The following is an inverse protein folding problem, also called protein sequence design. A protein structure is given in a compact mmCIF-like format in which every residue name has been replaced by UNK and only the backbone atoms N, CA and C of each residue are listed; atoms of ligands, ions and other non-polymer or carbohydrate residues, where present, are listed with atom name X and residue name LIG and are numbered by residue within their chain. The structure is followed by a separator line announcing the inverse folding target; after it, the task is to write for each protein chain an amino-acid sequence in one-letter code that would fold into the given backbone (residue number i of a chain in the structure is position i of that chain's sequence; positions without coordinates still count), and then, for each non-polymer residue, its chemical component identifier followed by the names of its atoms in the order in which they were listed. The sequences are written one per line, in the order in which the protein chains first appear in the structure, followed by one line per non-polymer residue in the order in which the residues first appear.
data_IF_034241400874
#
_entry.id   IF_034241400874
#
_cell.length_a   1.000
_cell.length_b   1.000
_cell.length_c   1.000
_cell.angle_alpha   90.00
_cell.angle_beta   90.00
_cell.angle_gamma   90.00
#
_symmetry.space_group_name_H-M   'P 1'
#
loop_
_entity.id
_entity.type
_entity.pdbx_description
1 polymer ?
#
# COMPACT_ATOMS: atom_id res chain seq x y z
N UNK A 1 25.01 51.92 45.49
CA UNK A 1 24.81 52.09 44.90
C UNK A 1 25.79 50.42 44.27
N UNK A 2 24.98 49.37 43.89
CA UNK A 2 25.53 48.16 43.85
C UNK A 2 25.81 48.35 42.48
N UNK A 3 26.66 47.86 42.03
CA UNK A 3 26.97 47.70 40.59
C UNK A 3 26.26 45.97 40.11
N UNK A 4 25.59 46.09 39.12
CA UNK A 4 25.37 45.13 38.18
C UNK A 4 26.04 44.54 37.66
N UNK A 5 26.74 43.48 37.83
CA UNK A 5 27.99 43.03 36.92
C UNK A 5 27.24 41.84 36.30
N UNK A 6 27.18 41.67 34.74
CA UNK A 6 26.12 40.71 34.09
C UNK A 6 27.86 40.36 33.56
N UNK A 7 27.81 38.63 33.16
CA UNK A 7 28.78 38.00 32.60
C UNK A 7 28.63 38.11 31.12
N UNK A 8 29.83 38.56 30.28
CA UNK A 8 29.80 38.71 29.18
C UNK A 8 29.72 37.40 28.48
N UNK A 9 28.58 36.52 28.38
CA UNK A 9 28.91 35.34 27.72
C UNK A 9 29.64 34.66 26.24
N UNK A 10 28.87 33.87 25.65
CA UNK A 10 29.91 33.43 24.56
C UNK A 10 28.74 33.64 23.22
N UNK A 11 28.97 34.08 22.12
CA UNK A 11 28.29 33.79 20.76
C UNK A 11 28.82 32.53 20.16
N UNK A 12 27.52 32.06 19.66
CA UNK A 12 27.15 30.54 18.54
C UNK A 12 27.46 31.28 17.46
N UNK A 13 28.15 30.62 16.59
CA UNK A 13 28.06 30.32 14.89
C UNK A 13 28.23 29.56 14.11
N UNK A 14 26.84 29.64 13.43
CA UNK A 14 26.43 28.45 12.74
C UNK A 14 27.37 28.01 11.54
N UNK A 15 27.42 28.96 11.02
CA UNK A 15 28.61 28.48 9.73
C UNK A 15 29.85 27.95 10.30
N UNK A 16 30.95 28.59 11.56
CA UNK A 16 31.85 27.92 11.87
C UNK A 16 31.69 26.48 12.72
N UNK A 17 30.46 26.50 13.60
CA UNK A 17 30.35 25.87 14.35
C UNK A 17 31.38 26.21 15.47
N UNK A 18 31.22 27.14 16.43
CA UNK A 18 32.14 27.62 17.16
C UNK A 18 31.43 28.44 18.26
N UNK A 19 32.21 28.33 19.65
CA UNK A 19 31.71 29.73 20.41
C UNK A 19 33.02 30.97 20.46
N UNK A 20 32.40 32.27 20.53
CA UNK A 20 33.18 33.52 20.30
C UNK A 20 32.93 34.16 21.70
N UNK A 21 33.94 35.35 21.68
CA UNK A 21 33.56 35.88 23.00
C UNK A 21 32.40 37.29 22.48
N UNK A 22 31.60 37.20 23.08
CA UNK A 22 30.44 38.09 22.97
C UNK A 22 30.75 39.85 23.27
N UNK A 23 32.12 39.49 22.38
CA UNK A 23 32.58 41.46 22.39
C UNK A 23 32.53 41.55 20.82
N UNK A 24 31.84 42.53 20.45
CA UNK A 24 31.59 43.22 18.87
C UNK A 24 32.72 43.59 17.92
N UNK A 25 34.00 43.16 18.19
CA UNK A 25 35.10 43.32 18.06
C UNK A 25 35.39 42.09 17.50
N UNK A 26 35.35 40.90 18.27
CA UNK A 26 35.93 40.02 17.99
C UNK A 26 34.72 39.14 17.26
N UNK A 27 33.50 39.28 17.53
CA UNK A 27 32.35 38.97 16.31
C UNK A 27 32.58 39.85 14.79
N UNK A 28 32.96 41.01 14.70
CA UNK A 28 33.06 41.31 13.56
C UNK A 28 34.70 40.80 13.16
N UNK A 29 35.63 40.43 13.83
CA UNK A 29 36.58 39.98 13.19
C UNK A 29 36.83 38.25 12.76
N UNK A 30 35.24 37.91 13.28
CA UNK A 30 35.60 36.36 13.30
C UNK A 30 34.76 36.63 11.73
N UNK A 31 33.57 37.27 11.93
CA UNK A 31 32.59 37.23 10.85
C UNK A 31 33.28 37.57 9.39
N UNK A 32 34.34 38.28 9.42
CA UNK A 32 35.48 39.21 8.57
C UNK A 32 36.08 37.96 8.10
N UNK A 33 36.87 36.97 9.24
CA UNK A 33 37.74 36.37 8.96
C UNK A 33 37.35 35.15 7.77
N UNK A 34 38.51 34.73 7.06
CA UNK A 34 38.60 33.68 5.91
C UNK A 34 37.61 32.64 6.37
N UNK A 35 38.04 32.26 7.02
CA UNK A 35 37.53 30.85 7.37
C UNK A 35 35.84 30.91 7.50
N UNK A 36 35.17 32.01 8.28
CA UNK A 36 33.70 31.87 8.25
C UNK A 36 32.93 32.43 6.67
N UNK A 37 33.67 33.34 5.99
CA UNK A 37 33.06 33.71 4.45
C UNK A 37 33.84 32.05 3.64
N UNK A 38 34.31 31.42 3.57
CA UNK A 38 34.43 30.34 3.03
C UNK A 38 33.75 29.13 3.83
N UNK A 39 33.55 28.95 5.08
CA UNK A 39 32.36 28.07 5.39
C UNK A 39 30.56 28.82 4.19
N UNK A 40 30.58 30.01 4.75
CA UNK A 40 29.66 30.57 3.89
C UNK A 40 29.08 30.34 2.69
N UNK A 41 30.41 30.46 2.10
CA UNK A 41 30.57 29.95 0.61
C UNK A 41 30.02 29.04 0.06
N UNK A 42 30.58 27.78 1.49
CA UNK A 42 30.59 26.18 1.20
C UNK A 42 29.26 26.02 0.97
N UNK A 43 28.41 26.93 2.00
CA UNK A 43 27.34 26.06 2.37
C UNK A 43 25.71 27.11 1.45
N UNK A 44 26.22 28.03 0.86
CA UNK A 44 25.83 28.37 -0.38
C UNK A 44 25.86 27.68 -1.90
N UNK A 45 27.35 26.94 -2.25
CA UNK A 45 27.32 26.82 -3.41
C UNK A 45 26.39 25.22 -3.08
N UNK A 46 26.71 24.48 -1.75
CA UNK A 46 26.37 23.29 -1.38
C UNK A 46 24.98 23.14 -1.56
N UNK A 47 23.50 24.27 -1.20
CA UNK A 47 22.63 24.45 -1.26
C UNK A 47 22.06 24.74 -2.61
N UNK A 48 22.52 25.55 -3.38
CA UNK A 48 22.64 25.30 -4.87
C UNK A 48 22.61 24.23 -5.58
N UNK A 49 23.74 22.84 -5.52
CA UNK A 49 23.95 21.75 -5.75
C UNK A 49 22.93 21.13 -5.32
N UNK A 50 22.52 21.21 -3.51
CA UNK A 50 21.35 20.42 -3.31
C UNK A 50 19.82 20.88 -4.19
N UNK A 51 19.69 21.83 -4.42
CA UNK A 51 18.33 22.18 -4.46
C UNK A 51 18.32 21.20 -6.41
N UNK A 52 19.42 22.02 -7.22
CA UNK A 52 19.12 21.18 -8.60
C UNK A 52 19.37 19.72 -8.74
N UNK A 53 19.91 19.22 -7.55
CA UNK A 53 19.91 17.27 -7.48
C UNK A 53 18.11 17.05 -7.36
N UNK A 54 17.56 17.68 -6.17
CA UNK A 54 16.01 17.64 -5.50
C UNK A 54 15.17 18.00 -6.86
N UNK A 55 15.24 18.76 -7.24
CA UNK A 55 14.81 19.34 -9.00
C UNK A 55 14.76 18.41 -9.65
N UNK A 56 16.04 17.61 -10.06
CA UNK A 56 15.84 16.85 -11.04
C UNK A 56 15.71 15.13 -10.53
N UNK A 57 15.84 14.83 -8.88
CA UNK A 57 14.88 13.82 -8.50
C UNK A 57 13.25 13.70 -8.92
N UNK A 58 12.86 15.01 -8.57
CA UNK A 58 11.76 15.39 -8.50
C UNK A 58 10.56 15.51 -9.87
N UNK A 59 11.93 15.66 -10.95
CA UNK A 59 11.30 15.50 -12.35
C UNK A 59 11.19 13.99 -12.51
N UNK A 60 12.13 13.41 -12.47
CA UNK A 60 12.25 11.90 -12.25
C UNK A 60 11.16 11.15 -11.63
N UNK A 61 10.60 11.71 -10.42
CA UNK A 61 9.91 11.04 -10.12
C UNK A 61 8.19 11.31 -10.46
N UNK A 62 8.39 12.38 -10.80
CA UNK A 62 6.95 12.68 -11.72
C UNK A 62 6.82 12.53 -13.20
N UNK A 63 7.87 12.19 -13.72
CA UNK A 63 8.09 10.74 -15.05
C UNK A 63 7.44 9.64 -15.11
N UNK A 64 8.12 8.97 -13.55
CA UNK A 64 7.91 7.86 -13.19
C UNK A 64 6.17 7.67 -12.44
N UNK A 65 5.68 8.60 -12.29
CA UNK A 65 4.26 8.32 -11.57
C UNK A 65 3.80 9.20 -12.73
N UNK A 66 3.90 9.51 -13.92
CA UNK A 66 3.35 9.56 -14.92
C UNK A 66 3.20 8.00 -15.83
N UNK A 67 4.48 7.62 -15.91
CA UNK A 67 4.28 6.05 -16.58
C UNK A 67 3.18 5.16 -15.85
N UNK A 68 3.46 4.77 -15.00
CA UNK A 68 2.79 4.22 -13.61
C UNK A 68 1.05 4.48 -13.93
N UNK A 69 1.19 5.50 -14.49
CA UNK A 69 -0.72 6.13 -14.20
C UNK A 69 -0.84 6.06 -15.68
N UNK A 70 -0.22 6.00 -16.64
CA UNK A 70 -0.46 5.31 -18.32
C UNK A 70 -0.47 4.29 -18.25
N UNK A 71 0.45 3.17 -17.60
CA UNK A 71 0.23 1.65 -17.78
C UNK A 71 -0.99 1.29 -16.91
N UNK A 72 -1.32 2.22 -15.66
CA UNK A 72 -2.95 1.36 -15.05
C UNK A 72 -3.69 2.00 -15.73
N UNK A 73 -3.97 3.08 -15.98
CA UNK A 73 -4.85 3.31 -17.22
C UNK A 73 -5.34 2.60 -18.05
N UNK A 74 -4.11 2.00 -19.23
CA UNK A 74 -4.14 1.07 -20.03
C UNK A 74 -4.58 -0.51 -19.38
N UNK A 75 -4.04 -0.83 -18.44
CA UNK A 75 -4.82 -2.05 -17.56
C UNK A 75 -5.88 -2.38 -17.44
N UNK A 76 -6.39 -1.38 -16.77
CA UNK A 76 -8.06 -0.79 -16.37
C UNK A 76 -8.75 -0.83 -17.48
N UNK A 77 -8.17 0.11 -18.67
CA UNK A 77 -9.28 -0.22 -19.71
C UNK A 77 -9.40 -1.16 -20.67
N UNK A 78 -8.06 -2.47 -20.34
CA UNK A 78 -8.36 -3.75 -21.30
C UNK A 78 -9.06 -4.67 -20.05
N UNK A 79 -9.07 -4.34 -18.79
CA UNK A 79 -9.64 -5.08 -17.77
C UNK A 79 -11.09 -5.14 -17.98
N UNK A 80 -11.99 -3.62 -18.03
CA UNK A 80 -13.07 -2.85 -18.25
C UNK A 80 -13.63 -3.50 -19.57
N UNK A 81 -12.81 -3.64 -20.61
CA UNK A 81 -13.23 -4.37 -21.74
C UNK A 81 -13.20 -5.91 -21.74
N UNK A 82 -12.26 -6.42 -20.88
CA UNK A 82 -12.57 -7.84 -20.88
C UNK A 82 -13.53 -8.21 -20.17
N UNK A 83 -14.32 -7.58 -19.14
CA UNK A 83 -15.41 -8.11 -18.09
C UNK A 83 -16.68 -7.79 -19.17
N UNK A 84 -16.33 -6.84 -20.01
CA UNK A 84 -17.66 -6.61 -20.75
C UNK A 84 -17.59 -7.54 -21.62
N UNK A 85 -16.61 -7.79 -22.59
CA UNK A 85 -16.95 -9.13 -23.10
C UNK A 85 -17.08 -10.44 -22.65
N UNK A 86 -16.90 -10.34 -20.78
CA UNK A 86 -17.24 -11.75 -20.45
C UNK A 86 -18.46 -11.33 -20.16
N UNK A 87 -19.31 -10.17 -19.47
CA UNK A 87 -20.64 -10.05 -19.12
C UNK A 87 -21.44 -10.50 -20.73
N UNK A 88 -21.11 -10.18 -21.71
CA UNK A 88 -21.72 -10.21 -23.56
C UNK A 88 -21.70 -12.05 -23.25
N UNK A 89 -20.55 -12.70 -22.91
CA UNK A 89 -20.76 -14.27 -23.46
C UNK A 89 -21.17 -15.06 -21.94
N UNK A 90 -21.79 -14.59 -21.17
CA UNK A 90 -22.26 -15.34 -19.85
C UNK A 90 -23.75 -14.76 -20.13
N UNK A 91 -23.82 -13.44 -20.85
CA UNK A 91 -25.64 -13.24 -21.16
C UNK A 91 -25.99 -14.15 -22.22
N UNK A 92 -25.12 -14.48 -22.98
CA UNK A 92 -25.57 -15.51 -24.28
C UNK A 92 -25.83 -17.18 -23.45
N UNK A 93 -25.27 -17.69 -22.19
CA UNK A 93 -25.39 -18.39 -21.87
C UNK A 93 -26.53 -19.13 -20.93
N UNK A 94 -26.92 -17.59 -20.33
CA UNK A 94 -28.06 -17.95 -19.09
C UNK A 94 -29.16 -17.84 -19.63
N UNK A 95 -29.47 -17.94 -21.58
CA UNK A 95 -30.41 -18.08 -22.16
C UNK A 95 -30.79 -19.61 -22.25
N UNK A 96 -30.36 -20.83 -21.60
CA UNK A 96 -30.24 -21.94 -21.35
C UNK A 96 -30.43 -23.11 -20.43
N UNK A 97 -31.17 -22.67 -19.19
CA UNK A 97 -31.33 -23.55 -18.19
C UNK A 97 -32.47 -22.97 -17.87
N UNK A 98 -33.70 -23.51 -18.37
CA UNK A 98 -35.13 -23.57 -18.35
C UNK A 98 -35.12 -24.00 -16.96
N UNK A 99 -35.67 -24.47 -15.85
CA UNK A 99 -35.87 -25.29 -14.72
C UNK A 99 -36.98 -24.99 -14.44
N UNK A 100 -37.97 -26.63 -15.09
CA UNK A 100 -39.62 -26.40 -14.80
C UNK A 100 -39.67 -26.66 -13.13
N UNK A 101 -40.14 -25.86 -12.62
CA UNK A 101 -41.34 -26.34 -11.22
C UNK A 101 -42.47 -27.28 -11.43
N UNK A 102 -42.10 -28.76 -11.22
CA UNK A 102 -43.40 -29.52 -11.25
C UNK A 102 -44.24 -29.34 -9.51
N UNK A 103 -45.03 -28.61 -9.35
CA UNK A 103 -45.54 -27.99 -8.27
C UNK A 103 -46.63 -29.62 -7.85
N UNK A 104 -46.38 -30.77 -8.92
CA UNK A 104 -47.22 -31.90 -8.20
C UNK A 104 -46.28 -32.93 -7.07
N UNK A 105 -45.09 -32.79 -7.83
CA UNK A 105 -43.99 -33.59 -7.37
C UNK A 105 -42.98 -33.30 -6.88
N UNK A 106 -43.18 -31.57 -6.81
CA UNK A 106 -42.23 -30.62 -5.55
C UNK A 106 -40.71 -30.53 -6.12
N UNK A 107 -40.66 -31.21 -7.01
CA UNK A 107 -39.15 -30.94 -8.01
C UNK A 107 -38.77 -30.33 -9.09
N UNK A 108 -37.96 -29.56 -9.10
CA UNK A 108 -37.28 -29.10 -10.34
C UNK A 108 -36.97 -29.87 -11.76
N UNK A 109 -37.19 -30.02 -12.72
CA UNK A 109 -37.45 -30.80 -13.68
C UNK A 109 -36.58 -29.33 -14.64
N UNK A 110 -35.04 -30.23 -15.75
CA UNK A 110 -34.45 -29.31 -16.65
C UNK A 110 -34.87 -30.50 -17.92
N UNK A 111 -35.64 -29.68 -19.12
CA UNK A 111 -36.00 -30.64 -20.26
C UNK A 111 -34.68 -30.92 -20.91
N UNK A 112 -34.16 -30.00 -20.52
CA UNK A 112 -32.71 -30.04 -21.53
C UNK A 112 -31.36 -30.99 -21.12
N UNK A 113 -31.60 -31.03 -19.81
CA UNK A 113 -30.39 -31.78 -19.32
C UNK A 113 -31.03 -33.12 -18.56
N UNK A 114 -32.37 -33.59 -18.71
CA UNK A 114 -33.19 -34.45 -18.22
C UNK A 114 -33.23 -35.08 -16.84
N UNK A 115 -32.95 -33.50 -15.62
CA UNK A 115 -32.18 -33.83 -14.13
C UNK A 115 -33.87 -33.26 -13.15
N UNK A 116 -33.75 -33.86 -12.30
CA UNK A 116 -34.81 -33.34 -11.53
C UNK A 116 -33.71 -32.89 -10.19
N UNK A 117 -34.02 -31.97 -9.90
CA UNK A 117 -33.41 -31.20 -8.73
C UNK A 117 -34.67 -31.18 -7.45
N UNK A 118 -33.97 -31.44 -6.32
CA UNK A 118 -34.69 -31.35 -4.69
C UNK A 118 -34.83 -29.73 -4.32
N UNK A 119 -35.51 -29.29 -3.91
CA UNK A 119 -34.49 -28.00 -3.31
C UNK A 119 -34.52 -28.39 -1.65
N UNK A 120 -35.27 -29.20 -1.46
CA UNK A 120 -35.35 -29.74 0.32
C UNK A 120 -33.84 -30.58 0.79
N UNK A 121 -33.64 -31.21 -0.39
CA UNK A 121 -32.41 -32.06 -0.34
C UNK A 121 -31.03 -31.15 -1.16
N UNK A 122 -31.06 -30.86 -1.88
CA UNK A 122 -29.82 -30.34 -2.38
C UNK A 122 -29.44 -30.84 -3.07
N UNK A 123 -30.22 -32.49 -3.76
CA UNK A 123 -29.14 -33.77 -4.44
C UNK A 123 -30.43 -33.21 -6.02
N UNK A 124 -29.32 -33.49 -6.91
CA UNK A 124 -29.81 -33.81 -8.02
C UNK A 124 -29.91 -35.42 -8.67
N UNK A 125 -31.11 -35.93 -9.69
CA UNK A 125 -31.59 -37.22 -9.79
C UNK A 125 -31.42 -37.14 -11.01
N UNK A 126 -31.07 -38.16 -11.95
CA UNK A 126 -31.06 -38.34 -13.45
C UNK A 126 -31.58 -39.93 -13.75
N UNK A 127 -32.25 -40.53 -14.70
CA UNK A 127 -32.50 -41.69 -14.42
C UNK A 127 -31.45 -42.90 -15.60
N UNK A 128 -30.09 -42.25 -15.44
CA UNK A 128 -29.26 -42.72 -16.10
C UNK A 128 -27.97 -43.12 -15.19
N UNK A 129 -28.64 -42.59 -13.76
CA UNK A 129 -27.61 -42.74 -12.51
C UNK A 129 -28.84 -43.46 -11.26
N UNK A 130 -30.22 -43.11 -11.27
CA UNK A 130 -31.00 -43.90 -10.52
C UNK A 130 -30.96 -43.86 -8.96
N UNK A 131 -29.98 -42.89 -8.91
CA UNK A 131 -29.47 -42.33 -7.25
C UNK A 131 -29.41 -41.22 -7.26
N UNK A 132 -29.58 -40.16 -6.51
CA UNK A 132 -29.62 -38.89 -5.62
C UNK A 132 -28.31 -38.29 -5.59
N UNK A 133 -27.49 -37.96 -6.19
CA UNK A 133 -26.28 -37.27 -6.70
C UNK A 133 -26.05 -35.56 -6.18
N UNK A 134 -24.34 -35.19 -5.96
CA UNK A 134 -24.65 -33.85 -6.13
C UNK A 134 -24.11 -33.62 -7.41
N UNK A 135 -24.30 -32.20 -7.74
CA UNK A 135 -24.59 -31.15 -8.99
C UNK A 135 -23.32 -32.12 -9.65
N UNK A 136 -22.12 -31.91 -9.37
CA UNK A 136 -20.80 -32.28 -10.19
C UNK A 136 -21.22 -33.30 -11.13
N UNK A 137 -21.20 -34.81 -9.94
CA UNK A 137 -21.53 -35.74 -10.83
C UNK A 137 -23.00 -35.72 -11.60
N UNK A 138 -23.90 -35.43 -11.55
CA UNK A 138 -25.42 -35.00 -11.95
C UNK A 138 -24.86 -34.58 -13.41
N UNK A 139 -24.57 -33.27 -13.30
CA UNK A 139 -24.21 -32.84 -14.62
C UNK A 139 -22.80 -33.76 -15.69
N UNK A 140 -22.12 -34.35 -15.13
CA UNK A 140 -20.55 -34.87 -15.47
C UNK A 140 -21.58 -36.08 -16.41
N UNK A 141 -22.46 -36.90 -15.97
CA UNK A 141 -23.65 -37.80 -16.32
C UNK A 141 -24.51 -37.09 -17.65
N UNK A 142 -25.20 -36.45 -17.06
CA UNK A 142 -26.05 -35.70 -18.45
C UNK A 142 -25.47 -34.81 -19.01
N UNK A 143 -24.13 -33.97 -19.66
CA UNK A 143 -23.12 -34.28 -20.58
C UNK A 143 -22.85 -35.25 -21.33
N UNK A 144 -22.65 -36.41 -20.62
CA UNK A 144 -21.99 -37.59 -21.22
C UNK A 144 -23.39 -37.66 -22.10
N UNK A 145 -24.90 -38.02 -22.08
CA UNK A 145 -25.73 -38.47 -22.74
C UNK A 145 -26.31 -37.30 -23.90
N UNK A 146 -25.97 -35.76 -24.15
CA UNK A 146 -26.48 -34.98 -24.68
C UNK A 146 -25.46 -34.93 -26.48
N UNK A 147 -24.52 -35.49 -26.19
CA UNK A 147 -23.26 -36.16 -27.19
C UNK A 147 -23.52 -37.01 -28.14
N UNK A 148 -24.98 -37.35 -29.35
CA UNK A 148 -24.92 -38.16 -30.52
C UNK A 148 -23.59 -38.07 -31.31
N UNK A 149 -22.73 -38.24 -31.24
CA UNK A 149 -21.46 -38.93 -32.03
C UNK A 149 -20.68 -40.05 -31.07
N UNK A 150 -21.47 -41.11 -31.92
CA UNK A 150 -20.77 -42.78 -32.10
C UNK A 150 -19.40 -42.67 -31.76
N UNK A 151 -19.49 -44.18 -30.90
CA UNK A 151 -18.46 -45.36 -31.12
C UNK A 151 -18.96 -46.39 -30.02
N UNK A 152 -18.95 -47.72 -30.86
CA UNK A 152 -19.09 -48.79 -30.11
C UNK A 152 -17.60 -49.44 -29.58
N UNK A 153 -18.02 -50.33 -28.77
CA UNK A 153 -16.62 -50.82 -28.20
C UNK A 153 -15.82 -51.67 -28.25
N UNK A 154 -14.93 -51.67 -28.13
CA UNK A 154 -13.28 -53.09 -28.28
C UNK A 154 -12.52 -52.89 -27.05
N UNK A 155 -12.90 -54.44 -26.35
CA UNK A 155 -12.08 -54.54 -25.87
C UNK A 155 -10.41 -54.64 -25.83
N UNK A 156 -9.24 -54.66 -25.44
CA UNK A 156 -8.25 -55.98 -24.95
C UNK A 156 -7.00 -55.03 -24.19
N UNK A 157 -7.09 -54.59 -22.83
CA UNK A 157 -5.61 -55.43 -22.05
C UNK A 157 -4.88 -56.84 -22.78
N UNK A 158 -3.16 -56.59 -22.54
CA UNK A 158 -2.86 -57.00 -21.57
C UNK A 158 -1.45 -56.14 -21.26
N UNK A 159 -0.76 -56.47 -20.03
CA UNK A 159 0.76 -56.20 -19.69
C UNK A 159 1.23 -57.90 -19.52
N UNK A 160 2.22 -58.08 -19.13
CA UNK A 160 3.58 -57.29 -19.19
C UNK A 160 5.14 -58.39 -19.50
N UNK A 161 6.15 -57.67 -20.23
CA UNK A 161 7.18 -58.79 -19.62
C UNK A 161 8.50 -57.69 -19.95
N UNK A 162 9.57 -58.30 -19.17
CA UNK A 162 10.79 -57.93 -18.55
C UNK A 162 11.68 -58.04 -20.05
N UNK A 163 12.77 -57.66 -19.73
CA UNK A 163 13.88 -58.07 -19.92
C UNK A 163 15.36 -57.15 -20.25
N UNK A 164 16.19 -56.56 -19.20
CA UNK A 164 17.83 -56.62 -19.64
C UNK A 164 18.24 -55.41 -19.97
N UNK A 165 19.33 -54.51 -19.27
CA UNK A 165 20.06 -53.58 -19.83
C UNK A 165 21.24 -54.61 -20.56
N UNK A 166 22.48 -53.63 -21.14
CA UNK A 166 23.48 -53.47 -20.33
C UNK A 166 24.36 -52.03 -21.14
N UNK A 167 24.83 -51.29 -19.94
CA UNK A 167 25.96 -50.55 -19.36
C UNK A 167 27.10 -49.29 -20.61
N UNK A 168 26.86 -48.45 -20.23
CA UNK A 168 28.22 -47.94 -20.37
C UNK A 168 28.16 -46.40 -18.72
N UNK A 169 29.82 -46.59 -18.77
CA UNK A 169 30.23 -45.88 -17.72
C UNK A 169 30.35 -44.50 -17.76
N UNK A 170 30.32 -43.76 -16.60
CA UNK A 170 31.13 -42.70 -16.46
C UNK A 170 30.88 -42.24 -14.90
N UNK A 171 32.24 -42.38 -14.22
CA UNK A 171 32.84 -42.04 -13.04
C UNK A 171 32.63 -40.12 -13.22
N UNK A 172 32.10 -39.41 -11.86
CA UNK A 172 32.75 -38.49 -11.18
C UNK A 172 32.39 -38.44 -10.11
N UNK A 173 32.83 -38.25 -8.61
CA UNK A 173 33.43 -37.51 -7.36
C UNK A 173 31.88 -36.70 -7.18
N UNK A 174 32.20 -37.19 -5.81
CA UNK A 174 31.13 -36.75 -4.59
C UNK A 174 31.26 -35.92 -3.68
N UNK A 175 31.11 -34.29 -4.13
CA UNK A 175 31.08 -33.50 -2.72
C UNK A 175 29.89 -32.65 -2.35
N UNK A 176 28.90 -32.69 -1.82
CA UNK A 176 28.17 -31.67 -1.28
C UNK A 176 27.83 -31.35 -0.29
N UNK A 177 28.54 -30.61 0.51
CA UNK A 177 27.77 -29.89 1.81
C UNK A 177 26.34 -29.29 1.37
N UNK A 178 25.79 -29.33 1.96
CA UNK A 178 24.58 -28.35 1.95
C UNK A 178 24.74 -27.47 2.76
N UNK A 179 25.16 -26.25 2.38
CA UNK A 179 24.90 -24.67 2.46
C UNK A 179 23.16 -24.75 3.43
N UNK A 180 23.52 -23.91 4.37
CA UNK A 180 22.02 -23.76 5.26
C UNK A 180 21.77 -21.84 4.83
N UNK A 181 20.53 -21.51 4.44
CA UNK A 181 20.13 -20.58 4.00
C UNK A 181 20.37 -19.39 4.98
N UNK A 182 21.01 -18.41 5.01
CA UNK A 182 20.88 -17.08 5.76
C UNK A 182 19.33 -15.96 5.52
N UNK A 183 18.58 -16.16 6.63
CA UNK A 183 17.33 -15.32 6.51
C UNK A 183 17.80 -14.07 7.28
N UNK A 184 17.44 -13.03 7.17
CA UNK A 184 17.66 -11.99 7.33
C UNK A 184 16.57 -11.16 8.96
N UNK A 185 17.64 -11.62 10.05
CA UNK A 185 16.84 -10.96 11.34
C UNK A 185 17.40 -9.69 11.91
N UNK A 186 16.73 -8.73 11.84
CA UNK A 186 16.46 -7.83 12.27
C UNK A 186 17.06 -7.87 13.50
N UNK A 187 18.15 -7.36 14.63
CA UNK A 187 18.47 -7.27 15.49
C UNK A 187 17.62 -5.66 16.21
N UNK A 188 16.67 -5.53 17.24
CA UNK A 188 16.35 -4.97 17.83
C UNK A 188 17.35 -4.18 18.56
N UNK A 189 17.97 -2.96 18.57
CA UNK A 189 18.40 -1.95 19.83
C UNK A 189 17.69 -0.98 20.22
N UNK A 190 17.14 -1.79 21.53
CA UNK A 190 16.53 -0.25 22.24
C UNK A 190 17.21 0.56 23.32
N UNK A 191 17.61 1.77 22.71
CA UNK A 191 18.68 3.07 23.75
C UNK A 191 16.85 3.71 24.42
N UNK A 192 17.24 3.18 25.54
CA UNK A 192 16.26 3.99 26.24
C UNK A 192 17.06 5.94 27.07
N UNK A 193 16.53 6.92 26.67
CA UNK A 193 16.88 7.96 26.55
C UNK A 193 17.37 8.31 27.82
N UNK A 194 17.94 9.90 27.75
CA UNK A 194 19.02 10.28 28.94
C UNK A 194 17.56 11.40 29.36
N UNK A 195 17.63 11.45 30.92
CA UNK A 195 16.56 12.39 31.74
C UNK A 195 16.86 13.86 31.03
N UNK A 196 15.51 14.47 31.21
CA UNK A 196 15.21 15.97 31.25
C UNK A 196 14.64 15.88 32.15
N UNK A 197 15.16 17.10 33.20
CA UNK A 197 14.51 17.55 34.23
C UNK A 197 14.77 19.45 33.94
N UNK A 198 13.67 19.98 34.53
CA UNK A 198 13.11 21.22 34.70
C UNK A 198 13.92 22.16 33.60
N UNK A 199 12.80 23.06 33.28
CA UNK A 199 11.83 24.00 33.75
C UNK A 199 11.44 25.46 32.80
N UNK A 200 10.15 25.99 32.96
CA UNK A 200 9.87 26.56 31.83
C UNK A 200 10.19 28.43 31.98
N UNK A 201 11.14 29.04 31.43
CA UNK A 201 10.85 30.42 31.59
C UNK A 201 10.34 31.09 30.54
N UNK A 202 9.54 31.99 31.02
CA UNK A 202 8.93 32.98 30.12
C UNK A 202 9.72 34.51 29.83
N UNK A 203 10.15 34.78 28.51
CA UNK A 203 10.09 36.00 28.05
C UNK A 203 9.70 36.74 26.93
N UNK A 204 8.67 37.69 26.80
CA UNK A 204 8.33 38.02 25.88
C UNK A 204 9.14 38.84 24.88
N UNK A 205 9.09 38.48 23.64
CA UNK A 205 9.98 39.16 23.12
C UNK A 205 9.05 40.12 22.02
N UNK A 206 9.15 41.68 22.12
CA UNK A 206 8.26 42.63 21.50
C UNK A 206 9.32 42.57 20.39
N UNK A 207 9.27 42.08 18.91
CA UNK A 207 9.70 42.39 17.86
C UNK A 207 9.29 43.52 17.16
N UNK A 208 9.72 44.56 16.58
CA UNK A 208 9.64 45.64 16.06
C UNK A 208 9.53 45.08 14.60
N UNK A 209 8.67 44.83 14.13
CA UNK A 209 8.13 44.24 12.48
C UNK A 209 8.67 45.71 11.50
N UNK A 210 9.29 45.23 10.77
CA UNK A 210 9.35 45.94 9.20
C UNK A 210 8.34 46.08 8.52
N UNK A 211 7.54 47.05 7.78
CA UNK A 211 6.45 46.94 7.37
C UNK A 211 6.92 46.34 5.88
N UNK A 212 6.83 44.92 6.24
CA UNK A 212 6.56 44.14 4.63
C UNK A 212 5.21 43.80 4.07
N UNK A 213 4.75 44.44 3.04
CA UNK A 213 3.42 44.46 2.55
C UNK A 213 2.90 42.76 2.41
N UNK A 214 1.71 43.00 3.16
CA UNK A 214 1.23 41.89 3.68
C UNK A 214 0.50 40.94 2.25
N UNK A 215 1.14 40.07 1.78
CA UNK A 215 0.91 39.18 0.63
C UNK A 215 -0.53 38.90 0.92
N UNK A 216 -1.52 39.57 -0.07
CA UNK A 216 -2.44 39.06 -0.31
C UNK A 216 -2.67 37.52 -0.21
N UNK A 217 -3.02 37.17 0.36
CA UNK A 217 -4.01 35.69 1.00
C UNK A 217 -5.04 35.58 -0.66
N UNK A 218 -4.50 34.53 -1.13
CA UNK A 218 -5.45 34.33 -2.42
C UNK A 218 -6.79 33.77 -1.88
N UNK A 219 -7.80 34.26 -2.44
CA UNK A 219 -9.46 33.91 -2.00
C UNK A 219 -9.49 32.38 -1.78
N UNK A 220 -8.80 31.57 -2.91
CA UNK A 220 -8.63 29.74 -2.27
C UNK A 220 -8.12 29.62 -1.44
N UNK A 221 -6.62 30.59 -0.25
CA UNK A 221 -6.54 29.82 0.81
C UNK A 221 -7.11 30.42 1.82
N UNK A 222 -7.98 31.45 1.85
CA UNK A 222 -9.37 32.25 2.58
C UNK A 222 -10.25 30.37 2.69
N UNK A 223 -10.78 29.97 1.71
CA UNK A 223 -11.53 29.57 1.42
C UNK A 223 -10.78 27.66 2.23
N UNK A 224 -9.95 27.84 1.87
CA UNK A 224 -8.73 26.54 2.93
C UNK A 224 -8.76 26.66 4.04
N UNK A 225 -8.92 27.73 4.71
CA UNK A 225 -8.79 28.16 6.25
C UNK A 225 -9.95 28.23 6.39
N UNK A 226 -11.34 28.29 5.89
CA UNK A 226 -12.47 28.16 6.78
C UNK A 226 -12.84 27.16 6.78
N UNK A 227 -12.53 26.03 5.67
CA UNK A 227 -12.97 24.60 5.71
C UNK A 227 -12.39 23.56 6.37
N UNK A 228 -11.21 24.26 7.35
CA UNK A 228 -10.60 23.87 8.30
C UNK A 228 -10.60 24.08 9.63
N UNK A 229 -11.49 25.40 9.41
CA UNK A 229 -11.75 25.58 10.62
C UNK A 229 -13.24 24.92 10.78
N UNK A 230 -14.25 24.84 9.97
CA UNK A 230 -15.28 24.19 9.87
C UNK A 230 -15.20 22.76 10.67
N UNK A 231 -14.26 22.21 9.64
CA UNK A 231 -14.43 20.70 10.17
C UNK A 231 -13.32 20.62 11.60
N UNK A 232 -12.69 21.20 12.19
CA UNK A 232 -12.14 21.43 13.71
C UNK A 232 -13.69 21.75 14.36
N UNK A 233 -14.57 22.63 13.68
CA UNK A 233 -15.80 22.76 14.45
C UNK A 233 -17.03 21.66 15.00
N UNK A 234 -17.17 20.98 13.54
CA UNK A 234 -17.97 20.01 13.58
C UNK A 234 -16.96 18.56 14.47
N UNK A 235 -15.59 18.57 14.61
CA UNK A 235 -15.34 17.44 15.45
C UNK A 235 -15.12 18.02 16.87
N UNK A 236 -15.34 19.28 17.17
CA UNK A 236 -15.79 19.84 18.89
C UNK A 236 -16.51 19.69 19.31
N UNK A 237 -18.11 19.94 18.13
CA UNK A 237 -19.07 19.58 18.62
C UNK A 237 -19.56 17.68 18.50
N UNK A 238 -18.64 17.13 18.19
CA UNK A 238 -18.60 16.04 18.40
C UNK A 238 -18.18 15.41 20.14
N UNK A 239 -17.58 16.31 19.98
CA UNK A 239 -16.81 16.07 21.58
C UNK A 239 -16.97 16.81 22.54
N UNK A 240 -17.49 18.10 22.17
CA UNK A 240 -18.31 18.76 23.77
C UNK A 240 -19.45 18.11 24.20
N UNK A 241 -20.24 17.15 23.69
CA UNK A 241 -21.21 15.87 25.08
C UNK A 241 -19.94 15.07 25.30
N UNK A 242 -19.34 14.44 24.78
CA UNK A 242 -18.06 13.30 25.33
C UNK A 242 -17.23 13.88 26.50
N UNK A 243 -16.94 15.36 26.52
CA UNK A 243 -16.18 16.29 27.42
C UNK A 243 -17.23 16.15 28.68
N UNK A 244 -18.19 16.39 28.77
CA UNK A 244 -19.24 16.66 29.88
C UNK A 244 -19.57 15.78 30.51
N UNK A 245 -18.42 14.54 30.23
CA UNK A 245 -18.40 13.45 31.53
C UNK A 245 -17.04 14.02 32.03
N UNK A 246 -16.17 14.43 31.74
CA UNK A 246 -15.11 15.03 32.38
C UNK A 246 -14.66 16.23 33.67
N UNK A 247 -15.70 16.93 33.30
CA UNK A 247 -16.00 18.36 34.33
C UNK A 247 -16.98 17.75 35.14
N UNK A 248 -17.25 16.61 35.69
CA UNK A 248 -17.86 16.35 37.23
C UNK A 248 -17.35 15.74 38.41
N UNK A 249 -16.45 16.72 38.52
CA UNK A 249 -16.26 16.97 40.18
C UNK A 249 -14.94 18.13 40.06
N UNK A 250 -15.66 18.82 41.24
CA UNK A 250 -15.38 20.05 41.65
C UNK A 250 -16.24 20.23 42.81
#
# INVERSE_FOLDING_TARGET
MTEYWVSQGNKWCDFCKIYISNNPSSIRNHELGQRHKENVAKRLTTMRKESAAKEKEQKEAARALEQIETKAKRSYQKDVASFAARDSNDQELDGQEDWDYDSSSGYYYNQSNGLYYDPKSGFYYSDAIGRWVTREEAYSKAQASSNPKSRDPSLKRPFPTSVVDPVADSKSAIKSQKETAPGPVISASLNPMRSVKGAPSSLAVKRKRQDEKPKAISKEEVAALKAREAAKKRVEEREKPLLGLYNGSR
#
